data_IF_032596885516
#
_entry.id   IF_032596885516
#
_cell.length_a   1.000
_cell.length_b   1.000
_cell.length_c   1.000
_cell.angle_alpha   90.00
_cell.angle_beta   90.00
_cell.angle_gamma   90.00
#
_symmetry.space_group_name_H-M   'P 1'
#
loop_
_entity.id
_entity.type
_entity.pdbx_description
1 polymer ?
#
# COMPACT_ATOMS: atom_id res chain seq x y z
N UNK A 1 -58.13 -43.95 27.81
CA UNK A 1 -56.50 -42.98 28.14
C UNK A 1 -56.54 -41.95 27.44
N UNK A 2 -56.70 -40.99 27.91
CA UNK A 2 -56.99 -39.50 28.29
C UNK A 2 -55.34 -38.79 28.18
N UNK A 3 -55.54 -37.78 27.98
CA UNK A 3 -56.40 -36.79 28.10
C UNK A 3 -55.13 -35.17 27.08
N UNK A 4 -56.24 -34.39 26.02
CA UNK A 4 -55.61 -33.42 25.49
C UNK A 4 -55.34 -32.34 26.61
N UNK A 5 -54.51 -31.38 26.18
CA UNK A 5 -54.22 -30.24 27.09
C UNK A 5 -52.93 -29.56 26.21
N UNK A 6 -52.68 -28.95 25.41
CA UNK A 6 -53.04 -27.53 25.30
C UNK A 6 -52.91 -26.46 26.08
N UNK A 7 -51.42 -25.66 25.39
CA UNK A 7 -51.07 -24.30 25.47
C UNK A 7 -50.37 -23.39 24.94
N UNK A 8 -51.28 -21.80 24.42
CA UNK A 8 -50.63 -21.45 23.94
C UNK A 8 -49.67 -20.55 25.28
N UNK A 9 -48.61 -19.60 24.20
CA UNK A 9 -47.69 -18.43 25.05
C UNK A 9 -46.49 -18.95 25.04
N UNK A 10 -45.56 -17.53 25.36
CA UNK A 10 -45.53 -16.39 24.21
C UNK A 10 -44.07 -16.15 23.66
N UNK A 11 -44.18 -15.35 22.99
CA UNK A 11 -43.79 -13.87 22.79
C UNK A 11 -42.28 -13.96 23.58
N UNK A 12 -40.91 -13.65 22.81
CA UNK A 12 -39.91 -12.96 23.23
C UNK A 12 -39.33 -12.69 21.85
N UNK A 13 -39.64 -11.56 21.38
CA UNK A 13 -38.97 -10.55 20.71
C UNK A 13 -37.24 -10.17 21.52
N UNK A 14 -36.25 -10.82 20.93
CA UNK A 14 -34.97 -10.15 20.72
C UNK A 14 -34.63 -8.95 20.50
N UNK A 15 -34.97 -7.65 20.92
CA UNK A 15 -34.38 -6.20 20.71
C UNK A 15 -32.85 -6.79 21.10
N UNK A 16 -32.24 -6.54 19.93
CA UNK A 16 -30.60 -6.57 20.57
C UNK A 16 -30.16 -5.01 20.53
N UNK A 17 -30.55 -4.38 21.37
CA UNK A 17 -29.65 -3.23 21.17
C UNK A 17 -28.54 -3.40 21.92
N UNK A 18 -27.54 -2.51 19.99
CA UNK A 18 -26.20 -2.27 19.96
C UNK A 18 -25.76 -1.15 20.68
N UNK A 19 -25.38 -1.06 21.98
CA UNK A 19 -24.64 -0.27 22.84
C UNK A 19 -23.39 0.60 21.72
N UNK A 20 -24.05 1.50 21.53
CA UNK A 20 -22.25 2.19 20.89
C UNK A 20 -21.16 2.26 21.85
N UNK A 21 -20.14 1.60 21.68
CA UNK A 21 -18.75 1.91 22.35
C UNK A 21 -18.03 2.66 21.06
N UNK A 22 -18.28 3.63 21.40
CA UNK A 22 -17.01 5.13 21.02
C UNK A 22 -16.17 4.95 22.05
N UNK A 23 -14.73 4.83 22.02
CA UNK A 23 -13.44 4.78 22.81
C UNK A 23 -11.99 4.00 22.67
N UNK A 24 -11.69 4.53 21.88
CA UNK A 24 -9.65 4.55 21.72
C UNK A 24 -8.89 3.35 21.20
N UNK A 25 -8.87 3.61 19.90
CA UNK A 25 -7.67 3.27 18.75
C UNK A 25 -7.39 4.38 18.52
N UNK A 26 -6.91 5.76 18.77
CA UNK A 26 -6.16 6.61 18.75
C UNK A 26 -4.73 6.50 19.66
N UNK A 27 -3.45 5.90 18.94
CA UNK A 27 -2.60 6.09 19.22
C UNK A 27 -2.00 7.33 19.23
N UNK A 28 -2.11 8.46 20.54
CA UNK A 28 -1.14 9.07 20.34
C UNK A 28 0.01 8.84 20.25
N UNK A 29 0.37 8.75 19.19
CA UNK A 29 2.36 9.32 18.51
C UNK A 29 2.37 10.43 18.98
N UNK A 30 3.56 10.44 19.97
CA UNK A 30 4.38 11.24 20.22
C UNK A 30 4.91 11.64 19.09
N UNK A 31 4.82 12.74 18.43
CA UNK A 31 5.71 13.58 17.26
C UNK A 31 6.81 13.53 17.78
N UNK A 32 7.62 12.63 16.96
CA UNK A 32 9.08 12.65 16.89
C UNK A 32 9.79 14.32 17.03
N UNK A 33 10.60 14.95 18.15
CA UNK A 33 10.84 16.73 17.52
C UNK A 33 11.52 16.64 16.45
N UNK A 34 11.10 17.17 16.01
CA UNK A 34 11.67 17.70 14.62
C UNK A 34 13.50 18.37 14.80
N UNK A 35 13.85 17.67 13.99
CA UNK A 35 15.66 17.89 14.06
C UNK A 35 16.16 19.13 14.62
N UNK A 36 16.92 19.20 15.82
CA UNK A 36 16.91 20.66 15.78
C UNK A 36 18.79 20.87 15.10
N UNK A 37 18.33 21.78 13.74
CA UNK A 37 19.50 22.07 13.18
C UNK A 37 20.58 23.05 14.09
N UNK A 38 21.70 22.38 14.34
CA UNK A 38 22.95 22.89 15.03
C UNK A 38 23.19 23.85 14.28
N UNK A 39 23.26 25.23 13.98
CA UNK A 39 24.27 26.47 13.64
C UNK A 39 25.20 26.34 14.27
N UNK A 40 26.16 25.74 13.42
CA UNK A 40 28.02 26.10 14.01
C UNK A 40 28.40 27.43 12.75
N UNK A 41 28.47 28.28 13.29
CA UNK A 41 28.69 29.29 12.96
C UNK A 41 30.27 29.70 13.62
N UNK A 42 31.76 29.51 13.12
CA UNK A 42 32.92 29.61 13.15
C UNK A 42 33.51 30.38 12.00
N UNK A 43 33.66 31.57 11.64
CA UNK A 43 34.44 32.54 11.02
C UNK A 43 35.53 31.69 11.05
N UNK A 44 36.58 32.03 9.40
CA UNK A 44 38.00 32.04 9.71
C UNK A 44 38.64 31.91 8.20
N UNK A 45 38.32 32.52 7.55
CA UNK A 45 39.64 33.10 6.80
C UNK A 45 40.34 32.16 5.68
N UNK A 46 40.19 33.16 4.09
CA UNK A 46 40.86 33.28 3.24
C UNK A 46 41.78 32.38 2.17
N UNK A 47 41.59 32.47 1.34
CA UNK A 47 42.26 32.43 -0.37
C UNK A 47 41.49 31.56 -1.40
N UNK A 48 41.33 32.36 -2.43
CA UNK A 48 41.51 32.40 -3.88
C UNK A 48 41.23 31.15 -4.25
N UNK A 49 39.92 30.55 -4.83
CA UNK A 49 40.15 29.33 -5.94
C UNK A 49 38.47 29.43 -6.86
N UNK A 50 38.75 30.51 -7.96
CA UNK A 50 37.85 30.23 -8.74
C UNK A 50 37.27 28.76 -8.87
N UNK A 51 36.44 29.00 -8.82
CA UNK A 51 35.40 26.87 -9.46
C UNK A 51 33.94 27.32 -9.64
N UNK A 52 34.04 27.60 -11.27
CA UNK A 52 32.48 26.59 -11.58
C UNK A 52 31.50 26.28 -10.72
N UNK A 53 30.62 27.22 -10.37
CA UNK A 53 29.38 26.68 -10.06
C UNK A 53 28.43 26.46 -10.68
N UNK A 54 28.56 25.18 -10.70
CA UNK A 54 27.90 24.12 -12.08
C UNK A 54 26.44 23.92 -11.09
N UNK A 55 25.99 24.77 -10.76
CA UNK A 55 24.30 24.50 -10.26
C UNK A 55 23.68 24.22 -11.17
N UNK A 56 23.94 22.79 -11.62
CA UNK A 56 23.36 22.20 -12.90
C UNK A 56 21.95 21.50 -12.15
N UNK A 57 20.95 22.05 -11.17
CA UNK A 57 19.34 21.41 -11.29
C UNK A 57 18.37 21.31 -12.63
N UNK A 58 19.18 20.31 -13.24
CA UNK A 58 18.85 19.54 -14.53
C UNK A 58 17.84 19.28 -14.09
N UNK A 59 16.52 19.64 -14.27
CA UNK A 59 15.24 19.06 -14.10
C UNK A 59 15.62 18.60 -15.67
N UNK A 60 15.16 16.93 -14.89
CA UNK A 60 15.05 16.30 -16.17
C UNK A 60 13.82 16.29 -17.29
N UNK A 61 13.70 16.05 -18.63
CA UNK A 61 12.59 16.23 -19.72
C UNK A 61 11.48 15.45 -19.03
N UNK A 62 10.43 15.88 -18.77
CA UNK A 62 8.97 14.84 -18.83
C UNK A 62 9.29 13.64 -19.58
N UNK A 63 8.66 12.87 -18.84
CA UNK A 63 8.55 10.82 -19.51
C UNK A 63 7.14 11.06 -20.03
N UNK A 64 7.44 10.38 -20.92
CA UNK A 64 5.82 10.34 -21.72
C UNK A 64 5.57 8.61 -21.65
N UNK A 65 4.53 8.44 -20.92
CA UNK A 65 4.07 6.46 -20.96
C UNK A 65 2.85 6.82 -21.95
N UNK A 66 2.60 5.28 -22.71
CA UNK A 66 2.08 5.29 -23.47
C UNK A 66 0.53 4.69 -22.75
N UNK A 67 0.87 4.10 -21.50
CA UNK A 67 -0.09 3.63 -20.44
C UNK A 67 0.59 3.84 -18.84
N UNK A 68 -0.65 4.45 -17.93
CA UNK A 68 0.20 4.04 -16.17
C UNK A 68 -0.29 3.18 -15.65
N UNK A 69 0.18 2.90 -14.54
CA UNK A 69 -0.81 2.08 -14.05
C UNK A 69 -1.26 2.60 -12.37
N UNK A 70 -1.92 3.98 -12.64
CA UNK A 70 -2.44 4.51 -11.47
C UNK A 70 -3.30 3.31 -10.42
N UNK A 71 -2.74 3.29 -8.82
CA UNK A 71 -3.26 2.54 -8.28
C UNK A 71 -4.19 3.08 -6.70
N UNK A 72 -5.18 1.92 -6.34
CA UNK A 72 -5.98 2.54 -5.58
C UNK A 72 -6.15 1.61 -4.07
N UNK A 73 -6.17 1.70 -3.28
CA UNK A 73 -6.06 0.55 -2.10
C UNK A 73 -7.31 0.46 -1.37
N UNK A 74 -7.90 -0.94 -0.94
CA UNK A 74 -9.22 -0.91 -0.11
C UNK A 74 -8.58 -1.93 0.78
N UNK A 75 -8.98 -1.66 2.21
CA UNK A 75 -8.30 -2.62 3.23
C UNK A 75 -9.84 -3.62 3.59
N UNK A 76 -11.12 -2.96 3.24
CA UNK A 76 -12.14 -4.00 3.67
C UNK A 76 -13.24 -3.58 3.00
N UNK A 77 -13.65 -4.71 1.51
CA UNK A 77 -14.67 -3.97 0.72
C UNK A 77 -16.15 -3.40 1.44
N UNK A 78 -16.19 -4.12 2.52
CA UNK A 78 -17.61 -4.09 3.42
C UNK A 78 -17.57 -3.12 4.42
N UNK A 79 -16.19 -2.32 4.48
CA UNK A 79 -15.85 -1.36 5.82
C UNK A 79 -16.78 -0.42 5.57
N UNK A 80 -17.82 -0.06 7.19
CA UNK A 80 -18.39 1.02 7.62
C UNK A 80 -17.53 2.22 6.80
N UNK A 81 -18.71 3.02 5.89
CA UNK A 81 -18.28 4.80 5.27
C UNK A 81 -17.61 4.75 3.78
N UNK A 82 -17.58 3.39 3.50
CA UNK A 82 -16.90 2.90 2.42
C UNK A 82 -18.22 3.80 0.92
N UNK A 83 -17.48 4.50 0.18
CA UNK A 83 -18.55 4.73 -0.94
C UNK A 83 -19.11 3.53 -1.56
N UNK A 84 -19.06 2.42 -1.17
CA UNK A 84 -19.23 1.01 -2.65
C UNK A 84 -18.87 0.53 -1.47
N UNK A 85 -19.86 -0.70 -0.95
CA UNK A 85 -19.67 -1.87 -0.15
C UNK A 85 -19.80 -3.10 -0.76
N UNK A 86 -19.64 -3.22 -2.04
CA UNK A 86 -19.38 -4.49 -2.67
C UNK A 86 -18.44 -4.23 -3.98
N UNK A 87 -17.70 -5.46 -4.29
CA UNK A 87 -16.84 -5.48 -5.23
C UNK A 87 -17.12 -4.63 -6.95
N UNK A 88 -18.42 -5.48 -7.15
CA UNK A 88 -18.88 -4.91 -8.56
C UNK A 88 -19.03 -3.61 -8.71
N UNK A 89 -19.74 -2.73 -7.72
CA UNK A 89 -19.82 -1.60 -7.34
C UNK A 89 -19.15 -0.39 -7.23
N UNK A 90 -17.73 -0.84 -6.65
CA UNK A 90 -16.74 -0.72 -6.66
C UNK A 90 -15.64 -0.67 -7.86
N UNK A 91 -15.23 -1.39 -8.24
CA UNK A 91 -15.26 -1.38 -9.83
C UNK A 91 -15.51 -0.95 -10.72
N UNK A 92 -16.86 -0.78 -10.98
CA UNK A 92 -17.16 0.15 -12.15
C UNK A 92 -17.25 1.92 -11.34
N UNK A 93 -16.76 2.13 -10.15
CA UNK A 93 -16.76 3.32 -9.23
C UNK A 93 -15.57 3.76 -9.98
N UNK A 94 -14.01 2.90 -9.48
CA UNK A 94 -12.55 3.09 -9.69
C UNK A 94 -12.47 2.92 -11.08
N UNK A 95 -13.10 2.20 -12.02
CA UNK A 95 -12.74 2.36 -13.80
C UNK A 95 -13.53 3.50 -14.24
N UNK A 96 -14.45 3.93 -13.28
CA UNK A 96 -15.20 5.50 -13.72
C UNK A 96 -14.27 6.95 -13.64
N UNK A 97 -13.84 6.91 -12.75
CA UNK A 97 -12.41 7.43 -12.02
C UNK A 97 -11.11 7.22 -12.90
N UNK A 98 -10.75 6.36 -13.53
CA UNK A 98 -9.41 5.87 -14.66
C UNK A 98 -8.71 5.26 -13.90
N UNK A 99 -8.95 4.58 -12.55
CA UNK A 99 -8.14 3.87 -12.01
C UNK A 99 -7.53 2.54 -12.52
N UNK A 100 -6.34 2.23 -13.02
CA UNK A 100 -5.79 0.80 -13.33
C UNK A 100 -5.47 -0.08 -13.09
N UNK A 101 -4.91 0.28 -11.30
CA UNK A 101 -4.62 -1.29 -10.41
C UNK A 101 -5.73 -0.79 -9.14
N UNK A 102 -6.01 -2.18 -8.41
CA UNK A 102 -6.98 -1.86 -7.07
C UNK A 102 -6.25 -2.76 -6.25
N UNK A 103 -5.55 -2.84 -5.31
CA UNK A 103 -4.78 -3.45 -4.31
C UNK A 103 -5.77 -3.67 -2.66
N UNK A 104 -6.23 -4.99 -2.94
CA UNK A 104 -7.12 -4.88 -1.79
C UNK A 104 -6.76 -6.10 -0.45
N UNK A 105 -6.78 -5.87 0.58
CA UNK A 105 -6.13 -6.83 1.96
C UNK A 105 -6.89 -8.13 1.13
N UNK A 106 -5.87 -9.04 1.73
CA UNK A 106 -6.48 -10.24 2.07
C UNK A 106 -6.32 -11.12 3.08
N UNK A 107 -5.10 -10.81 4.16
CA UNK A 107 -4.89 -10.96 5.09
C UNK A 107 -4.55 -9.84 6.40
N UNK A 108 -4.96 -10.30 7.66
CA UNK A 108 -3.50 -9.45 8.71
C UNK A 108 -3.21 -10.51 9.61
N UNK A 109 -2.24 -10.91 9.21
CA UNK A 109 -1.50 -11.97 10.69
C UNK A 109 -1.57 -11.30 11.92
N UNK A 110 -2.18 -10.14 12.49
CA UNK A 110 -2.57 -9.70 13.01
C UNK A 110 -3.71 -9.41 14.29
N UNK A 111 -4.68 -9.89 12.97
CA UNK A 111 -6.23 -10.17 13.57
C UNK A 111 -6.55 -10.68 13.15
N UNK A 112 -6.44 -11.64 14.69
CA UNK A 112 -7.47 -12.76 15.33
C UNK A 112 -6.32 -14.13 14.21
N UNK A 113 -5.59 -14.59 14.89
CA UNK A 113 -5.02 -15.22 13.81
C UNK A 113 -5.45 -16.36 13.44
N UNK A 114 -5.79 -17.25 14.61
CA UNK A 114 -6.31 -18.44 14.37
C UNK A 114 -7.68 -18.90 13.72
N UNK A 115 -8.04 -17.62 13.78
CA UNK A 115 -9.70 -18.03 12.99
C UNK A 115 -9.87 -16.94 11.87
N UNK A 116 -8.61 -16.44 11.35
CA UNK A 116 -8.35 -15.64 9.89
C UNK A 116 -7.55 -16.27 9.19
N UNK A 117 -6.81 -17.14 9.55
CA UNK A 117 -5.09 -17.82 9.07
C UNK A 117 -6.05 -18.88 7.57
N UNK A 118 -4.92 -18.08 6.64
CA UNK A 118 -5.12 -18.63 5.27
C UNK A 118 -5.29 -20.48 5.67
N UNK A 119 -6.60 -21.06 4.90
CA UNK A 119 -6.56 -22.56 4.45
C UNK A 119 -6.67 -22.80 3.22
N UNK A 120 -6.62 -23.96 2.91
CA UNK A 120 -6.74 -24.74 1.75
C UNK A 120 -7.41 -25.76 1.53
N UNK A 121 -8.68 -26.07 0.85
CA UNK A 121 -9.27 -27.38 0.17
C UNK A 121 -9.23 -27.73 -0.80
N UNK A 122 -7.91 -28.54 -0.97
CA UNK A 122 -7.74 -28.73 -2.72
C UNK A 122 -7.63 -27.69 -3.12
N UNK A 123 -8.23 -27.09 -4.35
CA UNK A 123 -8.40 -25.57 -4.95
C UNK A 123 -8.59 -24.59 -4.46
N UNK A 124 -9.70 -25.19 -2.87
CA UNK A 124 -10.56 -24.02 -2.47
C UNK A 124 -10.06 -23.15 -1.43
N UNK A 125 -10.13 -21.31 -1.31
CA UNK A 125 -8.88 -20.64 -0.30
C UNK A 125 -10.19 -20.32 0.35
N UNK A 126 -9.58 -20.42 1.66
CA UNK A 126 -10.50 -19.87 2.67
C UNK A 126 -9.56 -18.53 3.26
N UNK A 127 -10.13 -17.50 3.49
CA UNK A 127 -9.29 -16.13 4.08
C UNK A 127 -10.09 -15.56 5.41
N UNK A 128 -10.69 -16.63 5.82
CA UNK A 128 -11.47 -16.19 7.02
C UNK A 128 -12.61 -14.64 7.04
N UNK A 129 -12.11 -13.43 7.64
CA UNK A 129 -13.01 -12.42 7.42
C UNK A 129 -12.75 -11.71 6.45
N UNK A 130 -11.95 -12.05 5.73
CA UNK A 130 -11.81 -11.46 3.73
C UNK A 130 -11.77 -12.24 3.23
N UNK A 131 -12.97 -13.39 3.02
CA UNK A 131 -12.99 -14.62 2.15
C UNK A 131 -14.18 -13.79 0.55
N UNK A 132 -14.71 -12.47 0.52
CA UNK A 132 -14.69 -11.98 -0.02
C UNK A 132 -13.73 -11.60 -1.15
N UNK A 133 -12.38 -11.32 -0.60
CA UNK A 133 -11.15 -10.69 -1.35
C UNK A 133 -10.50 -12.21 -2.06
N UNK A 134 -11.08 -13.38 -1.50
CA UNK A 134 -10.56 -14.46 -2.01
C UNK A 134 -11.95 -15.17 -2.95
N UNK A 135 -12.68 -15.07 -3.22
CA UNK A 135 -13.62 -15.59 -4.36
C UNK A 135 -13.19 -14.93 -5.98
N UNK A 136 -13.22 -16.14 -6.41
CA UNK A 136 -12.52 -15.55 -7.98
C UNK A 136 -13.11 -14.37 -8.94
N UNK A 137 -14.55 -14.80 -8.56
CA UNK A 137 -15.84 -14.06 -9.10
C UNK A 137 -15.27 -12.55 -9.27
N UNK A 138 -15.38 -12.42 -7.59
CA UNK A 138 -15.04 -10.80 -7.45
C UNK A 138 -14.00 -10.25 -7.83
N UNK A 139 -12.88 -11.09 -8.24
CA UNK A 139 -11.42 -10.09 -8.82
C UNK A 139 -12.30 -10.16 -10.44
N UNK A 140 -13.29 -10.65 -11.28
CA UNK A 140 -13.70 -10.73 -12.68
C UNK A 140 -14.08 -9.28 -12.53
N UNK A 141 -14.65 -8.56 -11.70
CA UNK A 141 -15.58 -7.54 -11.79
C UNK A 141 -14.60 -6.46 -12.16
N UNK A 142 -13.57 -6.44 -11.59
CA UNK A 142 -11.81 -5.57 -11.59
C UNK A 142 -11.48 -5.64 -13.13
N UNK A 143 -11.38 -6.99 -13.51
CA UNK A 143 -11.22 -6.83 -15.00
C UNK A 143 -11.54 -6.74 -16.20
N UNK A 144 -12.80 -7.26 -15.75
CA UNK A 144 -13.73 -6.87 -17.21
C UNK A 144 -14.25 -5.38 -16.71
N UNK A 145 -13.68 -4.50 -16.11
CA UNK A 145 -13.36 -2.93 -15.88
C UNK A 145 -11.85 -2.62 -16.00
N UNK A 146 -11.22 -2.91 -16.52
CA UNK A 146 -10.07 -3.33 -16.99
C UNK A 146 -8.92 -2.76 -16.09
N UNK A 147 -9.48 -3.36 -14.79
CA UNK A 147 -8.15 -3.07 -13.57
C UNK A 147 -7.93 -4.02 -13.03
N UNK A 148 -6.36 -4.31 -12.69
CA UNK A 148 -5.21 -5.21 -12.31
C UNK A 148 -5.86 -5.50 -10.72
N UNK A 149 -6.16 -6.54 -10.00
CA UNK A 149 -6.36 -6.87 -9.26
C UNK A 149 -5.14 -6.89 -8.48
N UNK A 150 -4.71 -6.75 -7.37
CA UNK A 150 -3.46 -7.16 -6.40
C UNK A 150 -3.94 -7.30 -4.78
N UNK A 151 -3.26 -8.36 -4.47
CA UNK A 151 -3.33 -8.60 -3.15
C UNK A 151 -2.60 -8.14 -2.24
N UNK A 152 -2.94 -7.76 -1.03
CA UNK A 152 -2.28 -7.20 -0.06
C UNK A 152 -2.26 -7.90 1.36
N UNK A 153 -1.30 -7.97 2.21
CA UNK A 153 -1.04 -8.23 3.53
C UNK A 153 -0.54 -7.80 4.18
N UNK A 154 -0.75 -7.63 5.58
CA UNK A 154 0.15 -7.57 6.53
C UNK A 154 0.99 -8.21 7.63
N UNK A 155 2.10 -8.15 7.47
CA UNK A 155 3.31 -8.98 7.61
C UNK A 155 3.88 -8.97 9.05
N UNK A 156 4.44 -9.90 9.78
CA UNK A 156 4.66 -9.70 11.12
C UNK A 156 5.68 -10.68 11.38
N UNK A 157 6.95 -10.68 12.42
CA UNK A 157 8.34 -11.80 12.61
C UNK A 157 7.35 -12.70 13.43
N UNK A 158 6.28 -13.24 12.83
CA UNK A 158 5.89 -15.18 13.37
C UNK A 158 5.40 -15.33 12.36
N UNK A 159 5.51 -16.89 12.37
CA UNK A 159 4.56 -17.39 11.37
C UNK A 159 4.82 -17.28 10.12
N UNK A 160 6.35 -17.39 9.42
CA UNK A 160 6.48 -16.79 8.03
C UNK A 160 5.98 -17.99 6.91
N UNK A 161 6.40 -19.14 7.44
CA UNK A 161 5.88 -20.21 6.11
C UNK A 161 4.32 -19.55 5.82
N UNK A 162 3.46 -19.74 7.10
CA UNK A 162 1.97 -19.31 7.13
C UNK A 162 1.67 -17.88 6.95
N UNK A 163 2.43 -16.60 6.71
CA UNK A 163 2.30 -16.18 5.79
C UNK A 163 2.51 -15.85 4.20
N UNK A 164 3.55 -16.73 3.75
CA UNK A 164 3.77 -17.08 2.67
C UNK A 164 2.60 -17.99 1.76
N UNK A 165 1.38 -18.55 2.89
CA UNK A 165 0.29 -19.63 2.18
C UNK A 165 -0.52 -18.13 1.93
N UNK A 166 -0.36 -16.99 2.45
CA UNK A 166 -1.25 -15.66 2.02
C UNK A 166 -0.97 -15.46 0.64
N UNK A 167 0.32 -15.36 0.06
CA UNK A 167 0.85 -15.28 -1.72
C UNK A 167 0.04 -16.49 -2.37
N UNK A 168 0.30 -17.93 -1.59
CA UNK A 168 -0.49 -18.98 -2.68
C UNK A 168 -1.77 -18.69 -2.72
N UNK A 169 -2.89 -18.41 -1.75
CA UNK A 169 -3.79 -17.94 -1.78
C UNK A 169 -3.83 -16.99 -2.96
N UNK A 170 -3.19 -15.61 -2.80
CA UNK A 170 -3.28 -14.63 -3.82
C UNK A 170 -2.84 -15.38 -5.52
N UNK A 171 -2.51 -15.92 -5.38
CA UNK A 171 -1.62 -16.70 -6.81
C UNK A 171 -3.71 -17.83 -7.15
N UNK A 172 -3.43 -18.53 -6.52
CA UNK A 172 -4.90 -19.20 -6.56
C UNK A 172 -6.07 -18.88 -6.89
N UNK A 173 -6.63 -17.38 -5.99
CA UNK A 173 -7.87 -16.67 -5.94
C UNK A 173 -7.25 -16.22 -7.55
N UNK A 174 -6.09 -15.59 -8.21
CA UNK A 174 -5.58 -15.55 -9.67
C UNK A 174 -5.45 -13.63 -9.77
N UNK A 175 -5.33 -13.50 -8.76
CA UNK A 175 -4.70 -11.78 -8.66
C UNK A 175 -3.05 -11.43 -9.59
N UNK A 176 -3.38 -10.35 -9.96
CA UNK A 176 -2.15 -10.08 -10.50
C UNK A 176 -0.65 -9.80 -10.13
N UNK A 177 -0.93 -9.47 -9.03
CA UNK A 177 0.31 -9.33 -8.07
C UNK A 177 0.31 -9.33 -7.13
N UNK A 178 1.56 -9.42 -5.63
CA UNK A 178 1.29 -9.24 -4.81
C UNK A 178 2.20 -8.47 -3.77
N UNK A 179 1.57 -7.62 -3.00
CA UNK A 179 2.39 -6.90 -1.68
C UNK A 179 2.61 -7.17 -0.12
N UNK A 180 3.82 -7.55 0.13
CA UNK A 180 3.94 -7.69 1.55
C UNK A 180 3.84 -6.15 2.42
N UNK A 181 2.81 -6.27 2.95
CA UNK A 181 3.18 -4.83 3.86
C UNK A 181 4.00 -5.35 4.92
N UNK A 182 5.43 -4.40 5.05
CA UNK A 182 6.45 -4.53 5.84
C UNK A 182 6.36 -3.23 6.84
N UNK A 183 6.19 -3.39 8.06
CA UNK A 183 5.83 -2.87 9.16
C UNK A 183 6.91 -2.08 10.16
N UNK A 184 6.46 -2.19 11.10
CA UNK A 184 7.29 -1.02 12.30
C UNK A 184 7.76 -2.53 13.14
N UNK A 185 7.45 -3.75 13.08
CA UNK A 185 8.20 -4.84 13.60
C UNK A 185 9.30 -5.21 12.89
N UNK A 186 9.53 -4.54 11.78
CA UNK A 186 11.06 -5.10 10.89
C UNK A 186 12.14 -4.01 11.00
N UNK A 187 11.67 -2.78 11.79
CA UNK A 187 13.08 -1.59 12.11
C UNK A 187 14.09 -2.15 13.00
N UNK A 188 15.29 -2.16 11.62
CA UNK A 188 16.32 -2.96 12.01
C UNK A 188 16.60 -4.25 12.43
N UNK A 189 15.35 -5.27 12.07
CA UNK A 189 15.77 -6.55 12.13
C UNK A 189 16.18 -7.19 10.70
N UNK A 190 17.19 -7.91 10.88
CA UNK A 190 17.96 -8.42 9.66
C UNK A 190 17.24 -9.87 9.19
N UNK A 191 17.44 -10.55 10.41
CA UNK A 191 17.16 -12.03 10.48
C UNK A 191 15.68 -12.39 9.80
N UNK A 192 14.52 -11.95 10.60
CA UNK A 192 13.26 -12.13 10.20
C UNK A 192 12.76 -11.72 8.85
N UNK A 193 13.09 -10.73 8.70
CA UNK A 193 12.97 -9.54 7.46
C UNK A 193 13.50 -11.22 6.33
N UNK A 194 14.44 -11.62 6.17
CA UNK A 194 15.00 -12.20 4.88
C UNK A 194 14.28 -13.44 5.55
N UNK A 195 13.82 -14.00 6.18
CA UNK A 195 13.25 -15.57 6.44
C UNK A 195 11.87 -14.96 5.70
N UNK A 196 11.28 -13.92 6.24
CA UNK A 196 9.86 -13.96 6.09
C UNK A 196 9.83 -13.48 4.30
N UNK A 197 10.78 -13.15 3.75
CA UNK A 197 11.15 -12.62 2.20
C UNK A 197 11.32 -13.76 1.37
N UNK A 198 12.48 -14.41 1.79
CA UNK A 198 12.56 -15.88 1.74
C UNK A 198 11.96 -16.80 1.34
N UNK A 199 10.85 -16.65 2.56
CA UNK A 199 9.46 -17.88 2.48
C UNK A 199 8.90 -17.16 1.29
N UNK A 200 8.33 -16.47 1.02
CA UNK A 200 7.40 -16.08 0.32
C UNK A 200 8.05 -15.89 -1.27
N UNK A 201 9.13 -16.02 -1.49
CA UNK A 201 9.68 -15.67 -2.76
C UNK A 201 10.02 -17.41 -3.00
N UNK A 202 10.29 -18.90 -2.06
CA UNK A 202 10.47 -19.77 -2.53
C UNK A 202 8.94 -20.59 -2.46
N UNK A 203 7.65 -19.43 -1.83
CA UNK A 203 6.65 -20.20 -1.98
C UNK A 203 6.01 -19.67 -3.45
N UNK A 204 6.49 -18.74 -3.84
CA UNK A 204 6.44 -18.20 -5.32
C UNK A 204 6.72 -19.37 -6.81
N UNK A 205 8.16 -19.42 -6.12
CA UNK A 205 9.05 -20.75 -6.99
C UNK A 205 8.25 -22.09 -7.13
N UNK A 206 8.54 -22.65 -6.22
CA UNK A 206 7.27 -23.68 -5.58
C UNK A 206 5.47 -23.66 -6.21
N UNK A 207 5.00 -22.90 -6.44
CA UNK A 207 3.57 -22.70 -7.47
C UNK A 207 4.20 -22.85 -8.67
N UNK A 208 5.10 -23.02 -9.52
CA UNK A 208 5.57 -23.24 -10.71
C UNK A 208 4.50 -22.71 -11.70
N UNK A 209 3.98 -23.34 -12.94
CA UNK A 209 3.33 -23.02 -13.62
C UNK A 209 1.70 -22.41 -13.45
N UNK A 210 1.39 -22.33 -11.93
CA UNK A 210 0.05 -21.74 -11.69
C UNK A 210 0.29 -20.00 -11.80
N UNK A 211 1.55 -19.81 -11.29
CA UNK A 211 1.37 -18.40 -11.17
C UNK A 211 1.67 -17.79 -12.69
N UNK A 212 1.06 -16.51 -12.95
CA UNK A 212 1.04 -16.25 -14.30
C UNK A 212 2.24 -14.90 -14.34
N UNK A 213 2.62 -15.37 -15.71
CA UNK A 213 3.79 -14.83 -16.28
C UNK A 213 4.85 -13.03 -15.85
N UNK A 214 3.47 -12.79 -15.61
CA UNK A 214 3.66 -10.99 -14.74
C UNK A 214 3.28 -11.11 -13.99
N UNK A 215 3.01 -11.80 -12.57
CA UNK A 215 3.25 -11.54 -11.27
C UNK A 215 3.88 -11.20 -10.82
N UNK A 216 4.33 -10.05 -10.14
CA UNK A 216 5.02 -9.17 -9.22
C UNK A 216 4.79 -9.39 -7.53
N UNK A 217 5.64 -9.67 -7.16
CA UNK A 217 6.18 -9.60 -5.68
C UNK A 217 6.83 -8.03 -5.40
N UNK A 218 6.11 -7.29 -4.50
CA UNK A 218 6.76 -6.05 -3.96
C UNK A 218 6.10 -6.23 -2.74
N UNK A 219 6.79 -5.16 -1.96
CA UNK A 219 6.76 -4.60 -0.81
C UNK A 219 6.43 -3.60 -0.09
N UNK A 220 5.81 -2.65 0.67
CA UNK A 220 6.05 -1.44 1.56
C UNK A 220 6.93 -1.18 2.43
N UNK A 221 6.89 -0.62 2.69
CA UNK A 221 8.29 -0.15 4.21
C UNK A 221 7.72 1.02 4.78
N UNK A 222 7.05 0.82 5.99
CA UNK A 222 7.10 1.72 7.28
C UNK A 222 7.59 3.09 7.15
N UNK A 223 6.92 4.10 6.72
CA UNK A 223 7.33 5.58 7.22
C UNK A 223 8.70 5.78 6.08
N UNK A 224 9.27 6.75 6.87
CA UNK A 224 11.06 7.02 6.39
C UNK A 224 11.86 5.39 6.71
N UNK A 225 12.01 5.18 5.58
CA UNK A 225 13.44 3.45 5.80
C UNK A 225 14.49 4.01 6.86
N UNK A 226 15.03 5.23 6.27
CA UNK A 226 16.30 5.89 6.83
C UNK A 226 16.30 5.47 8.28
N UNK A 227 15.39 6.24 8.76
CA UNK A 227 15.02 6.85 10.38
C UNK A 227 14.57 5.33 11.19
N UNK A 228 13.48 4.66 10.38
CA UNK A 228 13.64 3.52 10.91
C UNK A 228 14.42 2.40 11.17
N UNK A 229 15.64 2.24 10.06
CA UNK A 229 16.40 1.42 10.12
C UNK A 229 15.79 0.53 9.35
N UNK A 230 15.21 0.57 8.36
CA UNK A 230 14.15 -0.83 7.19
C UNK A 230 15.67 -1.30 6.51
N UNK A 231 15.91 -2.22 6.49
CA UNK A 231 16.70 -2.89 5.58
C UNK A 231 16.34 -2.98 4.26
N UNK A 232 16.29 -1.69 3.29
CA UNK A 232 16.25 -1.93 2.15
C UNK A 232 17.00 -2.63 0.65
N UNK A 233 18.00 -2.90 1.57
CA UNK A 233 18.98 -3.67 0.66
C UNK A 233 18.38 -5.08 0.55
N UNK A 234 17.95 -5.42 1.86
CA UNK A 234 17.29 -7.26 1.85
C UNK A 234 16.28 -7.05 1.53
N UNK A 235 15.18 -6.30 1.37
CA UNK A 235 14.06 -6.04 0.69
C UNK A 235 14.25 -5.99 -0.99
N UNK A 236 14.95 -5.46 -1.45
CA UNK A 236 15.39 -5.58 -2.84
C UNK A 236 15.81 -6.46 -3.57
N UNK A 237 16.74 -7.87 -2.40
CA UNK A 237 17.08 -9.43 -3.10
C UNK A 237 15.65 -10.10 -3.24
N UNK A 238 14.56 -9.80 -2.59
CA UNK A 238 13.26 -10.62 -2.76
C UNK A 238 12.11 -9.95 -3.60
N UNK A 239 12.16 -8.53 -3.89
CA UNK A 239 11.11 -8.01 -4.52
C UNK A 239 11.28 -7.55 -6.03
N UNK A 240 10.18 -7.34 -6.82
CA UNK A 240 10.14 -7.28 -8.16
C UNK A 240 10.14 -5.42 -8.43
N UNK A 241 9.64 -4.58 -7.21
CA UNK A 241 9.93 -3.56 -6.54
C UNK A 241 8.83 -3.57 -5.55
N UNK A 242 9.84 -1.74 -5.37
CA UNK A 242 9.70 -1.12 -3.49
C UNK A 242 7.91 0.09 -3.79
N UNK A 243 7.77 0.10 -2.65
CA UNK A 243 6.21 0.41 -2.47
C UNK A 243 5.96 1.67 -1.05
N UNK A 244 7.03 2.67 -1.43
CA UNK A 244 6.95 3.11 0.13
C UNK A 244 5.77 4.08 0.72
N UNK A 245 5.32 3.88 1.76
CA UNK A 245 4.38 4.67 2.30
C UNK A 245 4.82 5.71 2.38
N UNK A 246 4.69 6.60 1.47
CA UNK A 246 5.36 8.26 1.75
C UNK A 246 3.97 9.35 1.86
N UNK A 247 3.66 8.83 3.21
CA UNK A 247 2.32 9.72 3.79
C UNK A 247 2.31 10.84 4.26
N UNK A 248 2.77 11.89 3.05
CA UNK A 248 3.25 12.99 3.60
C UNK A 248 1.97 14.00 4.29
N UNK A 249 0.73 13.51 4.42
CA UNK A 249 -0.19 14.35 5.07
C UNK A 249 -0.18 13.88 6.94
N UNK A 250 0.72 12.58 7.56
CA UNK A 250 1.52 12.56 8.67
C UNK A 250 2.41 12.45 8.65
N UNK A 251 3.29 12.68 7.72
CA UNK A 251 4.75 14.09 8.25
C UNK A 251 4.90 15.09 8.77
N UNK A 252 3.63 15.80 8.03
CA UNK A 252 3.64 16.99 8.84
C UNK A 252 3.41 18.65 7.52
N UNK A 253 3.54 19.57 7.67
CA UNK A 253 2.90 20.41 6.96
C UNK A 253 4.29 20.82 5.44
N UNK A 254 5.51 20.58 6.31
CA UNK A 254 6.32 20.79 5.38
C UNK A 254 6.43 20.09 4.32
N UNK A 255 6.58 18.91 4.00
CA UNK A 255 6.57 17.71 3.45
C UNK A 255 5.02 18.14 2.38
N UNK A 256 3.94 18.70 2.84
CA UNK A 256 3.49 19.13 1.69
C UNK A 256 3.66 19.77 1.21
N UNK A 257 4.26 20.98 1.26
CA UNK A 257 5.10 22.10 0.86
C UNK A 257 5.39 21.73 -0.30
N UNK A 258 6.33 20.97 0.21
CA UNK A 258 7.45 20.46 -1.14
C UNK A 258 7.10 19.08 -1.36
N UNK A 259 6.15 18.79 -1.82
CA UNK A 259 5.92 17.05 -2.84
C UNK A 259 7.36 16.48 -3.47
N UNK A 260 7.60 17.60 -4.58
CA UNK A 260 8.61 17.24 -5.36
C UNK A 260 10.12 17.09 -4.72
N UNK A 261 10.28 17.84 -3.74
CA UNK A 261 11.61 17.58 -3.22
C UNK A 261 11.24 16.51 -2.10
N UNK A 262 10.43 15.79 -1.42
CA UNK A 262 9.75 14.52 -0.33
C UNK A 262 9.96 13.10 -1.42
N UNK A 263 9.67 13.46 -2.56
CA UNK A 263 9.26 12.08 -3.85
C UNK A 263 10.68 12.24 -4.20
N UNK A 264 11.63 13.19 -4.62
CA UNK A 264 13.25 12.91 -4.65
C UNK A 264 13.85 12.43 -3.75
N UNK A 265 13.55 13.23 -2.22
CA UNK A 265 14.09 12.37 -1.25
C UNK A 265 13.72 10.87 -0.46
N UNK A 266 12.65 10.49 -0.88
CA UNK A 266 12.67 9.36 -0.73
C UNK A 266 13.14 8.16 -1.56
N UNK A 267 13.13 8.82 -3.32
CA UNK A 267 13.72 8.18 -4.15
C UNK A 267 15.08 7.78 -3.51
N UNK A 268 15.97 9.29 -3.61
CA UNK A 268 17.60 8.87 -3.58
C UNK A 268 17.81 8.46 -1.94
N UNK A 269 17.07 8.51 -1.02
CA UNK A 269 17.18 7.56 0.27
C UNK A 269 17.21 5.87 0.26
N UNK A 270 16.42 5.68 -1.14
CA UNK A 270 16.27 4.09 -1.54
C UNK A 270 17.10 3.86 -2.20
N UNK A 271 17.95 4.47 -2.71
CA UNK A 271 18.91 4.51 -3.69
C UNK A 271 20.29 3.74 -3.15
N UNK A 272 20.38 5.23 -1.57
CA UNK A 272 21.38 4.74 -0.99
C UNK A 272 21.45 3.63 0.07
N UNK A 273 20.10 3.25 0.22
CA UNK A 273 19.96 2.42 1.39
C UNK A 273 19.67 0.94 0.37
N UNK A 274 20.33 1.00 -0.71
CA UNK A 274 20.78 -0.14 -1.94
C UNK A 274 19.60 -0.90 -2.67
N UNK A 275 18.29 -0.29 -2.98
CA UNK A 275 17.62 -0.40 -3.86
C UNK A 275 18.20 -0.23 -5.28
N UNK A 276 17.68 -1.04 -6.13
CA UNK A 276 18.05 -0.92 -7.76
C UNK A 276 17.44 -1.60 -8.28
N UNK A 277 15.97 -1.60 -7.52
CA UNK A 277 14.62 -2.48 -8.25
C UNK A 277 13.95 -0.69 -8.08
N UNK A 278 12.87 -0.54 -8.80
CA UNK A 278 12.24 0.57 -9.07
C UNK A 278 10.93 0.43 -8.02
N UNK A 279 10.68 2.05 -7.46
CA UNK A 279 10.33 2.70 -6.66
C UNK A 279 8.68 3.24 -6.80
N UNK A 280 7.60 2.68 -6.38
CA UNK A 280 6.58 3.43 -6.68
C UNK A 280 5.58 3.81 -5.61
N UNK A 281 5.46 5.09 -5.29
CA UNK A 281 5.60 5.60 -3.61
C UNK A 281 3.71 5.62 -3.77
N UNK A 282 3.50 5.12 -2.24
CA UNK A 282 1.91 5.39 -2.08
C UNK A 282 2.01 6.36 -1.31
N UNK A 283 0.73 7.24 -1.35
CA UNK A 283 0.30 8.59 -0.79
C UNK A 283 -0.79 8.59 0.31
N UNK A 284 -0.50 8.84 1.53
CA UNK A 284 -1.94 8.53 2.30
C UNK A 284 -3.12 9.99 2.12
N UNK A 285 -4.20 9.91 1.96
CA UNK A 285 -5.02 10.83 1.82
C UNK A 285 -6.38 10.71 3.39
N UNK A 286 -5.85 9.89 4.24
CA UNK A 286 -6.87 10.10 5.08
C UNK A 286 -7.02 10.84 6.48
N UNK A 287 -6.37 12.24 6.15
CA UNK A 287 -6.88 13.49 7.21
C UNK A 287 -7.06 14.62 6.27
N UNK A 288 -7.65 14.21 5.06
CA UNK A 288 -7.51 15.33 4.32
C UNK A 288 -7.32 16.51 3.73
N UNK A 289 -5.83 16.67 3.78
CA UNK A 289 -5.01 17.54 3.67
C UNK A 289 -4.83 18.38 2.51
N UNK A 290 -4.79 17.25 1.48
CA UNK A 290 -3.97 17.08 0.48
C UNK A 290 -4.98 17.92 -0.67
N UNK A 291 -4.71 18.49 -1.87
CA UNK A 291 -6.01 19.13 -2.72
C UNK A 291 -5.62 18.09 -3.78
N UNK A 292 -6.72 18.04 -4.65
CA UNK A 292 -6.48 17.66 -6.12
C UNK A 292 -5.35 17.64 -6.98
N UNK A 293 -5.26 18.89 -6.56
CA UNK A 293 -3.81 19.56 -7.58
C UNK A 293 -2.39 18.80 -6.95
N UNK A 294 -2.32 18.88 -5.07
CA UNK A 294 -1.48 18.51 -4.97
C UNK A 294 -1.06 16.70 -4.76
N UNK A 295 -2.33 16.15 -4.77
CA UNK A 295 -2.42 14.43 -4.81
C UNK A 295 -1.89 14.08 -6.51
N UNK A 296 -1.90 15.55 -7.83
CA UNK A 296 -1.92 15.39 -9.06
C UNK A 296 -0.24 15.55 -9.12
N UNK A 297 -0.07 16.55 -8.38
CA UNK A 297 1.63 16.72 -8.44
C UNK A 297 2.57 16.07 -7.61
N UNK A 298 2.08 14.95 -6.35
CA UNK A 298 2.53 13.71 -6.02
C UNK A 298 2.61 12.86 -7.25
N UNK A 299 1.34 12.06 -8.04
CA UNK A 299 1.86 11.20 -8.73
C UNK A 299 2.46 11.93 -9.89
N UNK A 300 2.46 12.64 -10.69
CA UNK A 300 3.72 13.36 -11.66
C UNK A 300 4.96 13.36 -11.12
N UNK A 301 5.42 13.22 -10.31
CA UNK A 301 6.84 13.25 -9.84
C UNK A 301 6.96 11.36 -9.18
N UNK A 302 6.19 10.91 -8.43
CA UNK A 302 6.43 9.26 -7.84
C UNK A 302 5.79 8.75 -9.18
N UNK A 303 5.48 9.20 -10.50
CA UNK A 303 5.62 8.13 -11.35
C UNK A 303 4.57 7.63 -12.07
N UNK A 304 4.66 6.85 -12.60
CA UNK A 304 3.12 6.02 -13.69
C UNK A 304 2.52 4.93 -12.86
N UNK A 305 3.19 4.19 -11.52
CA UNK A 305 3.00 3.51 -11.00
C UNK A 305 2.28 3.99 -9.33
N UNK A 306 2.44 4.87 -9.45
CA UNK A 306 1.65 5.82 -8.02
C UNK A 306 0.60 5.38 -7.74
N UNK A 307 0.73 5.45 -6.16
CA UNK A 307 -0.59 4.93 -5.57
C UNK A 307 -1.49 5.56 -4.47
N UNK A 308 -2.75 5.35 -4.44
CA UNK A 308 -3.23 6.21 -3.51
C UNK A 308 -3.69 5.47 -1.92
N UNK A 309 -3.19 5.61 -1.00
CA UNK A 309 -4.15 4.92 0.55
C UNK A 309 -5.00 5.84 1.03
N UNK A 310 -6.35 5.60 1.50
CA UNK A 310 -6.85 4.50 0.79
C UNK A 310 -7.98 5.23 0.36
N UNK A 311 -8.95 4.13 -0.34
CA UNK A 311 -10.08 4.58 -1.47
C UNK A 311 -11.28 4.64 -0.39
N UNK A 312 -12.12 5.65 -0.78
CA UNK A 312 -12.71 7.01 -0.41
C UNK A 312 -13.63 6.38 0.60
N UNK A 313 -13.85 6.83 1.22
CA UNK A 313 -14.95 7.22 2.37
C UNK A 313 -15.85 8.52 1.64
N UNK A 314 -17.41 8.69 1.57
CA UNK A 314 -17.46 10.35 1.39
C UNK A 314 -16.84 11.54 2.01
N UNK A 315 -16.18 11.37 3.15
CA UNK A 315 -15.51 12.58 3.55
C UNK A 315 -13.89 12.42 2.45
N UNK A 316 -13.46 11.51 2.00
CA UNK A 316 -12.35 11.88 1.25
C UNK A 316 -12.81 11.47 -0.54
N UNK A 317 -14.34 11.66 -0.66
CA UNK A 317 -14.37 11.87 -2.30
C UNK A 317 -13.60 12.94 -3.45
N UNK A 318 -14.09 13.88 -2.77
CA UNK A 318 -13.68 15.13 -3.64
C UNK A 318 -12.56 15.33 -4.18
N UNK A 319 -11.46 14.96 -3.64
CA UNK A 319 -9.98 15.63 -3.83
C UNK A 319 -9.74 14.10 -4.75
N UNK A 320 -9.87 12.95 -4.77
CA UNK A 320 -9.64 11.46 -5.36
C UNK A 320 -10.40 11.35 -6.49
N UNK A 321 -11.80 12.31 -6.55
CA UNK A 321 -12.68 11.88 -8.06
C UNK A 321 -11.96 13.14 -8.74
N UNK A 322 -11.41 14.24 -8.23
CA UNK A 322 -10.91 15.20 -9.57
C UNK A 322 -9.17 15.23 -9.65
N UNK A 323 -8.61 14.18 -9.07
CA UNK A 323 -7.27 13.56 -9.60
C UNK A 323 -7.47 13.36 -11.34
N UNK A 324 -6.27 13.91 -11.96
CA UNK A 324 -5.85 12.93 -13.34
C UNK A 324 -5.71 11.35 -13.00
N UNK A 325 -6.41 10.69 -13.14
CA UNK A 325 -6.17 9.30 -13.07
C UNK A 325 -5.49 8.83 -14.78
N UNK A 326 -5.91 9.72 -15.56
CA UNK A 326 -5.37 9.47 -16.80
C UNK A 326 -3.84 10.07 -17.23
N UNK A 327 -3.51 10.39 -16.26
CA UNK A 327 -1.89 10.76 -16.55
C UNK A 327 -0.88 10.42 -17.36
N UNK A 328 -0.69 10.68 -18.19
CA UNK A 328 0.96 10.21 -19.22
C UNK A 328 1.97 11.07 -19.20
N UNK A 329 2.14 12.53 -18.66
CA UNK A 329 3.52 12.44 -18.85
C UNK A 329 3.72 13.28 -16.89
N UNK A 330 4.62 12.50 -16.86
CA UNK A 330 5.44 12.62 -15.80
C UNK A 330 6.89 13.03 -15.94
N UNK A 331 7.48 13.75 -14.57
CA UNK A 331 8.41 14.80 -14.06
C UNK A 331 9.62 13.66 -13.43
N UNK A 332 10.26 13.04 -13.78
CA UNK A 332 11.63 12.17 -13.21
C UNK A 332 12.32 13.32 -12.23
N UNK A 333 12.99 13.00 -11.60
CA UNK A 333 13.98 13.57 -10.17
C UNK A 333 14.82 12.74 -10.51
N UNK A 334 15.65 13.77 -9.09
CA UNK A 334 17.36 12.96 -9.18
C UNK A 334 16.93 11.08 -8.39
N UNK A 335 17.72 10.36 -8.72
CA UNK A 335 17.55 9.03 -8.09
C UNK A 335 16.40 8.11 -9.03
N UNK A 336 15.19 8.89 -9.31
CA UNK A 336 14.18 7.96 -10.36
C UNK A 336 14.85 6.84 -11.24
N UNK A 337 15.93 6.66 -11.76
CA UNK A 337 16.47 5.89 -12.12
C UNK A 337 15.38 4.29 -12.10
N UNK A 338 14.67 3.92 -13.02
CA UNK A 338 13.90 2.92 -13.20
C UNK A 338 12.68 2.78 -12.40
N UNK A 339 12.41 3.94 -11.91
CA UNK A 339 11.11 3.89 -11.38
C UNK A 339 9.78 3.79 -12.38
N UNK A 340 9.90 4.45 -13.91
CA UNK A 340 9.36 4.50 -14.78
C UNK A 340 9.54 3.01 -15.53
N UNK A 341 9.98 1.86 -15.15
CA UNK A 341 10.15 1.05 -16.46
C UNK A 341 9.61 -0.30 -15.41
N UNK A 342 8.28 -0.91 -15.96
CA UNK A 342 7.64 -2.03 -15.57
C UNK A 342 7.45 -2.71 -16.82
N UNK A 343 7.48 -2.36 -18.04
CA UNK A 343 7.50 -3.45 -19.48
C UNK A 343 8.34 -4.69 -19.01
#
# INVERSE_FOLDING_TARGET
MAIILGKLRSFFAAVMTVIFLVGCGGSSESEPPAPEVTEDVADGGSDGGSNDDGDTNTTEDPVTVAENKLGAWIWYIDEAGLIRGDHASMAQYLAGLGVKRVFIKISDINYQWDANKITFQGDDVDCGVWQDACEPENLQFYRDAGIEPWAWTYNDVHSFEEQADMLEAAVRVGYAGYVLDIEEEYNGVSEDLHTLLSAHRNRLETLGDIVPENFLLTATSWGNPQYHGMRIDIIDEYVDAHMPQTYIEKWGSDFILDIPGTITQGDCEYRELGATKPVWHIVSHEDKLLTADQLNEFVRHAGPHASVWRMSSDYLQEEIEAMDWDMKEFQPNECTQTNFDID
#
